data_IF_832299725266
#
_entry.id   IF_832299725266
#
_cell.length_a   1.000
_cell.length_b   1.000
_cell.length_c   1.000
_cell.angle_alpha   90.00
_cell.angle_beta   90.00
_cell.angle_gamma   90.00
#
_symmetry.space_group_name_H-M   'P 1'
#
loop_
_entity.id
_entity.type
_entity.pdbx_description
1 polymer ?
#
# COMPACT_ATOMS: atom_id res chain seq x y z
N UNK A 1 7.39 37.45 -31.64
CA UNK A 1 7.80 36.02 -31.79
C UNK A 1 8.28 35.84 -30.07
N UNK A 2 6.90 34.86 -29.38
CA UNK A 2 7.60 33.67 -28.81
C UNK A 2 8.92 33.05 -28.97
N UNK A 3 10.26 33.79 -28.40
CA UNK A 3 11.55 32.97 -28.57
C UNK A 3 11.52 31.53 -28.07
N UNK A 4 12.37 30.49 -28.84
CA UNK A 4 12.34 29.14 -27.87
C UNK A 4 12.57 28.89 -26.75
N UNK A 5 12.90 30.16 -26.12
CA UNK A 5 14.04 30.15 -24.87
C UNK A 5 12.07 30.04 -23.63
N UNK A 6 11.22 30.83 -24.57
CA UNK A 6 10.42 30.65 -23.44
C UNK A 6 9.40 29.75 -23.39
N UNK A 7 9.38 28.94 -24.01
CA UNK A 7 9.24 27.29 -24.54
C UNK A 7 9.52 26.60 -23.96
N UNK A 8 10.74 26.51 -23.99
CA UNK A 8 12.03 25.67 -23.28
C UNK A 8 11.88 26.15 -21.41
N UNK A 9 11.35 27.38 -20.90
CA UNK A 9 11.73 27.52 -19.82
C UNK A 9 10.03 27.33 -19.29
N UNK A 10 8.92 27.40 -20.43
CA UNK A 10 7.62 26.92 -19.50
C UNK A 10 7.86 25.53 -19.26
N UNK A 11 8.45 24.46 -20.37
CA UNK A 11 8.63 23.13 -20.15
C UNK A 11 9.28 22.66 -18.97
N UNK A 12 10.16 23.52 -18.78
CA UNK A 12 11.31 23.36 -17.45
C UNK A 12 10.47 24.01 -16.39
N UNK A 13 9.65 24.63 -16.17
CA UNK A 13 8.39 25.04 -15.12
C UNK A 13 7.89 24.18 -15.02
N UNK A 14 7.40 23.58 -15.79
CA UNK A 14 6.30 22.63 -16.01
C UNK A 14 6.44 21.00 -15.26
N UNK A 15 8.10 20.69 -16.08
CA UNK A 15 8.43 19.53 -15.55
C UNK A 15 9.08 19.59 -14.04
N UNK A 16 9.44 21.02 -13.68
CA UNK A 16 9.65 21.21 -11.99
C UNK A 16 8.95 21.23 -10.99
N UNK A 17 8.06 21.51 -11.67
CA UNK A 17 6.29 21.59 -10.92
C UNK A 17 5.80 20.44 -11.01
N UNK A 18 5.82 19.38 -11.74
CA UNK A 18 5.72 17.75 -11.38
C UNK A 18 6.31 17.18 -11.14
N UNK A 19 7.92 17.47 -11.09
CA UNK A 19 8.51 16.69 -9.55
C UNK A 19 8.40 16.99 -8.47
N UNK A 20 7.83 18.84 -8.34
CA UNK A 20 7.70 18.90 -6.57
C UNK A 20 6.43 18.91 -6.65
N UNK A 21 5.55 18.37 -7.22
CA UNK A 21 4.48 17.76 -6.46
C UNK A 21 4.08 16.52 -6.94
N UNK A 22 4.77 15.69 -7.71
CA UNK A 22 4.87 14.21 -7.43
C UNK A 22 5.80 13.99 -6.08
N UNK A 23 6.92 15.04 -5.32
CA UNK A 23 7.62 15.02 -4.14
C UNK A 23 7.06 15.53 -3.33
N UNK A 24 6.29 16.13 -3.08
CA UNK A 24 5.60 16.07 -1.92
C UNK A 24 4.84 15.21 -0.97
N UNK A 25 5.19 15.57 0.53
CA UNK A 25 5.61 14.02 0.90
C UNK A 25 3.41 13.87 1.31
N UNK A 26 3.03 12.91 0.64
CA UNK A 26 2.19 11.99 0.64
C UNK A 26 1.71 12.07 2.02
N UNK A 27 0.54 12.68 2.70
CA UNK A 27 0.20 11.86 4.14
C UNK A 27 0.19 10.75 4.20
N UNK A 28 0.08 9.88 5.41
CA UNK A 28 -0.34 8.88 5.21
C UNK A 28 -1.29 7.73 5.10
N UNK A 29 -1.98 8.45 4.88
CA UNK A 29 -3.53 7.82 4.40
C UNK A 29 -3.61 7.80 2.42
N UNK A 30 -2.79 8.75 1.90
CA UNK A 30 -2.38 9.01 0.82
C UNK A 30 -1.68 8.15 0.17
N UNK A 31 -0.27 7.70 1.44
CA UNK A 31 0.48 6.32 0.76
C UNK A 31 -0.23 5.16 0.97
N UNK A 32 -1.12 5.05 1.50
CA UNK A 32 -1.76 3.89 2.03
C UNK A 32 -2.89 3.62 0.99
N UNK A 33 -3.70 5.16 0.44
CA UNK A 33 -4.84 4.69 -1.03
C UNK A 33 -3.29 4.34 -1.84
N UNK A 34 -2.36 5.08 -2.06
CA UNK A 34 -1.44 4.92 -2.86
C UNK A 34 -1.35 3.17 -3.04
N UNK A 35 -1.01 2.44 -2.13
CA UNK A 35 -1.13 0.71 -2.12
C UNK A 35 -2.06 0.25 -3.31
N UNK A 36 -3.28 0.94 -3.22
CA UNK A 36 -4.43 0.34 -4.10
C UNK A 36 -4.33 0.91 -5.40
N UNK A 37 -3.77 1.89 -6.00
CA UNK A 37 -3.86 1.96 -7.05
C UNK A 37 -2.31 2.34 -7.92
N UNK A 38 -1.28 1.75 -7.24
CA UNK A 38 0.09 1.47 -7.95
C UNK A 38 0.00 0.20 -8.61
N UNK A 39 1.28 -0.78 -9.32
CA UNK A 39 1.56 -1.68 -10.05
C UNK A 39 1.17 -2.64 -9.42
N UNK A 40 1.39 -3.00 -7.72
CA UNK A 40 0.99 -4.02 -6.98
C UNK A 40 -0.43 -3.38 -6.83
N UNK A 41 -1.08 -2.48 -7.20
CA UNK A 41 -2.56 -2.70 -5.99
C UNK A 41 -3.50 -3.57 -6.57
N UNK A 42 -3.50 -4.29 -7.44
CA UNK A 42 -4.55 -5.75 -7.77
C UNK A 42 -3.82 -6.40 -6.77
N UNK A 43 -2.28 -6.59 -5.89
CA UNK A 43 -1.87 -7.48 -5.00
C UNK A 43 -2.87 -6.81 -3.47
N UNK A 44 -2.43 -5.75 -3.73
CA UNK A 44 -3.00 -5.14 -2.09
C UNK A 44 -4.75 -5.89 -2.28
N UNK A 45 -5.34 -5.19 -3.71
CA UNK A 45 -6.85 -5.70 -3.30
C UNK A 45 -7.03 -6.69 -3.29
N UNK A 46 -6.40 -7.99 -3.39
CA UNK A 46 -6.09 -9.95 -3.27
C UNK A 46 -5.96 -9.82 -1.92
N UNK A 47 -4.79 -9.18 -0.91
CA UNK A 47 -4.57 -9.37 0.22
C UNK A 47 -5.93 -9.37 1.06
N UNK A 48 -6.56 -7.52 0.18
CA UNK A 48 -7.56 -7.19 1.63
C UNK A 48 -8.48 -7.99 1.33
N UNK A 49 -9.25 -8.94 0.16
CA UNK A 49 -10.16 -9.67 0.20
C UNK A 49 -9.87 -10.83 0.81
N UNK A 50 -8.75 -11.41 0.72
CA UNK A 50 -8.68 -12.59 1.25
C UNK A 50 -8.32 -12.17 2.76
N UNK A 51 -7.48 -11.53 3.63
CA UNK A 51 -8.00 -11.37 4.64
C UNK A 51 -9.53 -10.74 5.26
N UNK A 52 -10.29 -9.97 4.47
CA UNK A 52 -11.81 -9.98 4.63
C UNK A 52 -12.16 -11.45 5.08
N UNK A 53 -12.53 -12.09 3.82
CA UNK A 53 -12.91 -13.50 4.05
C UNK A 53 -12.61 -14.38 4.99
N UNK A 54 -10.94 -14.07 5.53
CA UNK A 54 -10.49 -14.77 6.60
C UNK A 54 -11.08 -14.28 7.73
N UNK A 55 -10.58 -12.96 7.93
CA UNK A 55 -11.66 -12.50 9.41
C UNK A 55 -13.19 -12.90 9.42
N UNK A 56 -13.94 -13.16 8.27
CA UNK A 56 -15.65 -13.47 8.32
C UNK A 56 -15.72 -14.13 8.12
N UNK A 57 -14.96 -15.65 7.96
CA UNK A 57 -14.47 -16.83 8.40
C UNK A 57 -14.39 -16.96 9.95
N UNK A 58 -13.08 -16.46 10.34
CA UNK A 58 -12.61 -16.44 11.93
C UNK A 58 -13.70 -16.18 12.72
N UNK A 59 -14.73 -15.08 12.64
CA UNK A 59 -16.17 -14.77 13.07
C UNK A 59 -16.65 -15.61 13.25
N UNK A 60 -16.93 -16.66 12.08
CA UNK A 60 -18.24 -17.39 12.33
C UNK A 60 -17.74 -19.02 13.02
N UNK A 61 -16.61 -18.74 12.86
CA UNK A 61 -15.93 -19.83 13.62
C UNK A 61 -15.98 -19.60 15.23
N UNK A 62 -15.51 -18.60 15.29
CA UNK A 62 -15.76 -18.09 17.36
C UNK A 62 -16.98 -17.88 17.33
N UNK A 63 -18.39 -17.92 16.63
CA UNK A 63 -19.53 -17.63 16.51
C UNK A 63 -19.73 -19.29 17.04
N UNK A 64 -19.27 -20.32 16.09
CA UNK A 64 -19.51 -21.36 16.27
C UNK A 64 -19.22 -22.05 17.51
N UNK A 65 -17.92 -21.79 18.16
CA UNK A 65 -17.05 -21.95 19.37
C UNK A 65 -17.94 -21.63 20.50
N UNK A 66 -18.65 -19.96 20.31
CA UNK A 66 -19.81 -20.04 21.72
C UNK A 66 -21.45 -21.13 21.43
N UNK A 67 -21.20 -21.35 20.88
CA UNK A 67 -22.64 -22.42 20.05
C UNK A 67 -22.21 -23.82 20.42
N UNK A 68 -20.96 -24.48 21.01
CA UNK A 68 -20.42 -25.36 21.29
C UNK A 68 -21.03 -26.19 22.41
N UNK A 69 -21.83 -27.42 22.23
CA UNK A 69 -22.42 -27.99 23.69
C UNK A 69 -21.54 -29.35 24.13
N UNK A 70 -20.28 -29.72 22.96
CA UNK A 70 -18.85 -30.34 23.44
C UNK A 70 -17.65 -30.10 23.60
N UNK A 71 -16.73 -30.52 24.01
CA UNK A 71 -15.40 -30.01 24.51
C UNK A 71 -14.98 -30.17 23.02
N UNK A 72 -14.77 -31.24 22.75
CA UNK A 72 -14.19 -31.49 20.95
C UNK A 72 -14.32 -30.49 20.06
N UNK A 73 -16.06 -29.88 19.55
CA UNK A 73 -16.34 -29.00 19.10
C UNK A 73 -15.82 -27.61 19.05
N UNK A 74 -15.91 -27.41 20.73
CA UNK A 74 -15.40 -25.74 21.10
C UNK A 74 -13.96 -25.91 20.78
N UNK A 75 -13.28 -26.64 20.51
CA UNK A 75 -11.57 -26.45 20.64
C UNK A 75 -11.52 -26.89 19.05
N UNK A 76 -12.38 -27.16 18.03
CA UNK A 76 -11.76 -27.64 16.89
C UNK A 76 -12.55 -26.01 16.08
N UNK A 77 -13.90 -25.22 16.56
CA UNK A 77 -13.74 -24.38 16.44
C UNK A 77 -13.21 -23.14 16.77
N UNK A 78 -13.08 -22.90 18.35
CA UNK A 78 -12.00 -22.06 19.24
C UNK A 78 -10.72 -21.76 18.27
N UNK A 79 -9.62 -23.22 18.51
CA UNK A 79 -8.93 -23.21 17.47
C UNK A 79 -8.61 -22.27 15.87
N UNK A 80 -9.44 -23.30 15.09
CA UNK A 80 -9.90 -22.44 13.71
C UNK A 80 -9.77 -20.91 13.64
N UNK A 81 -10.86 -20.64 14.80
CA UNK A 81 -10.89 -18.82 14.97
C UNK A 81 -9.81 -18.06 15.24
N UNK A 82 -9.36 -18.86 16.34
CA UNK A 82 -7.85 -18.38 16.64
C UNK A 82 -7.00 -18.00 15.34
N UNK A 83 -6.47 -18.80 14.43
CA UNK A 83 -5.42 -19.06 13.07
C UNK A 83 -6.07 -18.28 12.52
N UNK A 84 -7.41 -18.48 11.92
CA UNK A 84 -7.61 -17.34 10.87
C UNK A 84 -7.48 -15.82 11.34
N UNK A 85 -7.86 -15.25 12.10
CA UNK A 85 -8.08 -14.40 13.43
C UNK A 85 -6.56 -13.77 13.08
N UNK A 86 -5.77 -14.42 13.77
CA UNK A 86 -3.87 -14.40 13.85
C UNK A 86 -4.10 -14.04 12.57
N UNK A 87 -3.56 -15.23 11.41
CA UNK A 87 -2.92 -15.02 9.98
C UNK A 87 -4.22 -13.24 9.58
N UNK A 88 -5.39 -13.24 9.51
CA UNK A 88 -5.57 -11.78 8.75
C UNK A 88 -5.26 -10.69 9.26
N UNK A 89 -4.97 -11.02 10.63
CA UNK A 89 -3.84 -9.50 11.30
C UNK A 89 -2.41 -9.95 10.87
N UNK A 90 -1.96 -10.49 10.26
CA UNK A 90 -0.48 -11.10 9.73
C UNK A 90 -0.61 -10.56 8.06
N UNK A 91 -1.48 -10.70 7.72
CA UNK A 91 -1.56 -10.63 6.70
C UNK A 91 -1.86 -8.71 6.46
N UNK A 92 -2.80 -8.13 6.97
CA UNK A 92 -2.33 -6.88 7.32
C UNK A 92 -1.25 -6.27 7.70
N UNK A 93 -0.47 -6.56 8.35
CA UNK A 93 1.01 -6.42 8.93
C UNK A 93 2.12 -6.48 7.54
N UNK A 94 2.02 -7.59 6.90
CA UNK A 94 2.54 -7.81 5.69
C UNK A 94 2.88 -6.53 4.52
N UNK A 95 1.61 -5.52 4.41
CA UNK A 95 1.59 -4.61 3.49
C UNK A 95 2.60 -3.36 4.38
N UNK A 96 2.68 -3.07 5.54
CA UNK A 96 3.18 -1.87 5.85
C UNK A 96 5.41 -1.91 5.26
N UNK A 97 5.61 -2.90 5.40
CA UNK A 97 6.84 -3.21 4.15
C UNK A 97 7.17 -2.52 3.12
N UNK A 98 5.64 -2.93 2.16
CA UNK A 98 5.58 -2.24 1.07
C UNK A 98 5.77 -0.98 0.59
N UNK A 99 4.76 -0.46 1.62
CA UNK A 99 4.57 1.04 1.50
C UNK A 99 5.82 1.75 2.01
N UNK A 100 6.91 1.18 2.66
CA UNK A 100 8.26 1.98 2.99
C UNK A 100 9.09 1.77 2.01
N UNK A 101 8.93 0.63 1.25
CA UNK A 101 9.65 0.29 -0.20
C UNK A 101 9.23 1.19 -1.30
N UNK A 102 8.04 1.19 -1.55
CA UNK A 102 7.54 2.06 -2.03
C UNK A 102 8.04 3.85 -2.14
N UNK A 103 7.89 4.43 -0.90
CA UNK A 103 8.46 5.47 -0.45
C UNK A 103 10.13 5.85 -0.95
N UNK A 104 10.94 4.39 -0.55
CA UNK A 104 12.47 4.65 -0.59
C UNK A 104 12.30 4.59 -2.19
N UNK A 105 11.85 4.04 -2.85
CA UNK A 105 12.06 4.07 -4.46
C UNK A 105 11.59 5.02 -5.29
N UNK A 106 10.31 6.04 -4.43
CA UNK A 106 10.27 7.60 -4.97
C UNK A 106 11.44 8.28 -4.42
N UNK A 107 11.43 8.36 -3.67
CA UNK A 107 12.90 9.42 -2.90
C UNK A 107 13.94 8.95 -4.09
N UNK A 108 14.47 8.07 -4.32
CA UNK A 108 15.54 7.34 -5.10
C UNK A 108 15.18 7.85 -6.75
N UNK A 109 14.03 8.07 -7.17
CA UNK A 109 14.08 8.28 -8.33
C UNK A 109 13.85 10.26 -8.34
N UNK A 110 13.58 10.80 -7.42
CA UNK A 110 13.58 11.92 -7.14
C UNK A 110 15.25 12.36 -7.19
N UNK A 111 16.38 11.68 -6.45
CA UNK A 111 17.18 11.88 -6.34
C UNK A 111 18.01 11.58 -7.89
N UNK A 112 17.43 10.21 -8.74
CA UNK A 112 18.25 10.44 -9.87
C UNK A 112 18.07 11.41 -10.82
N UNK A 113 16.68 12.07 -11.25
CA UNK A 113 16.13 13.52 -11.50
C UNK A 113 16.95 14.04 -11.44
N UNK A 114 17.57 14.70 -9.88
CA UNK A 114 18.13 15.80 -9.66
C UNK A 114 19.68 15.98 -10.07
N UNK A 115 20.20 14.39 -10.14
CA UNK A 115 21.41 14.00 -10.61
C UNK A 115 21.56 14.18 -12.22
N UNK A 116 20.46 13.70 -12.94
CA UNK A 116 20.54 14.38 -14.63
C UNK A 116 20.13 15.27 -14.98
N UNK A 117 19.53 16.22 -14.28
CA UNK A 117 19.57 17.56 -14.34
C UNK A 117 20.81 18.47 -14.05
N UNK A 118 21.44 18.17 -12.94
CA UNK A 118 23.10 18.83 -12.57
C UNK A 118 24.03 18.18 -14.01
N UNK A 119 23.69 16.91 -14.23
CA UNK A 119 25.30 16.62 -14.92
C UNK A 119 24.72 17.20 -16.59
N UNK A 120 23.35 17.64 -17.17
CA UNK A 120 23.13 18.35 -18.17
C UNK A 120 23.63 19.63 -18.47
N UNK A 121 24.43 20.82 -17.20
CA UNK A 121 24.73 21.38 -16.97
C UNK A 121 26.09 21.64 -17.47
#
# INVERSE_FOLDING_TARGET
MTSIDDLIKEALSEQENEIIESTEELGYFSLAMGLFSGKLGWVTWVIMLVQGAMFVVGVWAAWRFFGATDVLAAVKWGMSAAVLLLMAGMLKMSLMPQIQADRVLRELKRVELLILHRAGE
#
